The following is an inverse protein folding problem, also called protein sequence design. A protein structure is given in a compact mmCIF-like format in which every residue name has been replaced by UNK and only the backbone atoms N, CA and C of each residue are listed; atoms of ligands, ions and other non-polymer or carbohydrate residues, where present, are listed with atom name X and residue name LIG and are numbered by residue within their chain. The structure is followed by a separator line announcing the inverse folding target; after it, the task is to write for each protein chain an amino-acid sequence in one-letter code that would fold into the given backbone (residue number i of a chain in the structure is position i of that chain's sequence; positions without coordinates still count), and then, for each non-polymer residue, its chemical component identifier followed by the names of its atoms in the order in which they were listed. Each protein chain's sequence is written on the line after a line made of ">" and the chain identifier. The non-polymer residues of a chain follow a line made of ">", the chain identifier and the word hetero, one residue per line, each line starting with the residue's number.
data_IF_169689428324
#
_entry.id   IF_169689428324
#
_cell.length_a   1.000
_cell.length_b   1.000
_cell.length_c   1.000
_cell.angle_alpha   90.00
_cell.angle_beta   90.00
_cell.angle_gamma   90.00
#
_symmetry.space_group_name_H-M   'P 1'
#
loop_
_entity.id
_entity.type
_entity.pdbx_description
1 polymer ?
#
# COMPACT_ATOMS: atom_id res chain seq x y z
N UNK A 1 39.83 76.17 12.20
CA UNK A 1 38.82 75.10 11.90
C UNK A 1 39.27 74.34 11.20
N UNK A 2 39.74 72.96 12.06
CA UNK A 2 39.91 71.49 12.19
C UNK A 2 39.02 70.44 11.43
N UNK A 3 39.40 69.37 10.36
CA UNK A 3 38.39 68.54 9.62
C UNK A 3 38.09 67.87 10.47
N UNK A 4 36.94 67.49 10.49
CA UNK A 4 36.04 66.50 11.55
C UNK A 4 36.59 65.52 10.66
N UNK A 5 37.67 64.33 11.51
CA UNK A 5 37.94 62.82 11.10
C UNK A 5 36.49 62.02 11.08
N UNK A 6 35.81 62.11 10.40
CA UNK A 6 34.91 60.77 10.27
C UNK A 6 35.74 59.51 9.88
N UNK A 7 35.25 58.77 11.03
CA UNK A 7 35.72 57.43 11.10
C UNK A 7 34.37 56.53 10.44
N UNK A 8 35.30 56.47 8.99
CA UNK A 8 33.79 55.45 8.20
C UNK A 8 34.38 53.85 8.45
N UNK A 9 33.43 53.50 9.49
CA UNK A 9 33.60 51.98 9.77
C UNK A 9 33.21 50.83 8.59
N UNK A 10 33.61 51.10 7.59
CA UNK A 10 33.40 50.13 6.70
C UNK A 10 33.17 48.28 7.05
N UNK A 11 31.75 48.16 7.12
CA UNK A 11 32.08 46.77 7.91
C UNK A 11 31.85 45.87 6.52
N UNK A 12 32.59 45.22 5.90
CA UNK A 12 32.64 44.34 4.83
C UNK A 12 31.56 43.21 5.25
N UNK A 13 30.47 42.69 4.90
CA UNK A 13 29.98 41.48 5.11
C UNK A 13 30.95 40.35 4.75
N UNK A 14 31.04 39.29 5.93
CA UNK A 14 31.73 38.30 6.32
C UNK A 14 30.79 36.79 5.33
N UNK A 15 30.79 37.34 3.87
CA UNK A 15 30.31 36.40 2.91
C UNK A 15 30.99 34.75 3.40
N UNK A 16 30.40 34.15 4.35
CA UNK A 16 30.77 33.00 4.57
C UNK A 16 32.07 32.06 3.37
N UNK A 17 32.68 32.54 3.04
CA UNK A 17 34.07 31.93 2.50
C UNK A 17 34.02 30.44 2.77
N UNK A 18 33.17 29.78 2.21
CA UNK A 18 33.76 28.01 1.43
C UNK A 18 35.44 28.20 1.64
N UNK A 19 36.00 27.67 1.96
CA UNK A 19 37.48 27.45 1.64
C UNK A 19 38.10 26.91 0.70
N UNK A 20 37.40 27.22 -0.46
CA UNK A 20 38.21 26.68 -1.68
C UNK A 20 39.33 27.13 -2.11
N UNK A 21 40.16 26.49 -0.74
CA UNK A 21 41.74 26.61 -0.82
C UNK A 21 42.69 25.72 -1.94
N UNK A 22 42.12 25.55 -2.73
CA UNK A 22 42.66 24.80 -3.85
C UNK A 22 43.78 25.75 -4.57
N UNK A 23 45.13 25.83 -3.85
CA UNK A 23 46.04 25.97 -4.00
C UNK A 23 46.06 25.79 -5.79
N UNK A 24 46.56 26.89 -6.46
CA UNK A 24 46.73 26.82 -8.07
C UNK A 24 48.14 26.38 -7.75
N UNK A 25 48.64 25.00 -8.46
CA UNK A 25 50.04 24.73 -8.33
C UNK A 25 50.41 25.21 -9.70
N UNK A 26 52.02 25.36 -9.62
CA UNK A 26 52.52 26.25 -10.83
C UNK A 26 52.59 24.70 -11.97
N UNK A 27 53.05 25.92 -13.10
CA UNK A 27 52.44 24.63 -14.70
C UNK A 27 53.77 24.17 -14.59
N UNK A 28 55.30 23.94 -13.85
CA UNK A 28 55.90 23.12 -13.86
C UNK A 28 55.63 21.80 -13.39
N UNK A 29 54.35 22.09 -13.05
CA UNK A 29 54.17 20.33 -12.12
C UNK A 29 53.23 19.56 -13.06
N UNK A 30 52.95 20.08 -14.58
CA UNK A 30 52.01 19.45 -15.24
C UNK A 30 50.94 19.26 -15.29
N UNK A 31 49.57 20.71 -14.83
CA UNK A 31 48.50 20.79 -14.14
C UNK A 31 47.63 21.42 -15.38
N UNK A 32 46.70 21.41 -15.33
CA UNK A 32 45.79 22.33 -16.02
C UNK A 32 45.74 23.23 -15.14
N UNK A 33 45.35 25.04 -15.71
CA UNK A 33 45.19 26.35 -15.04
C UNK A 33 44.13 25.63 -14.17
N UNK A 34 43.45 25.98 -12.88
CA UNK A 34 42.61 26.06 -12.26
C UNK A 34 41.55 26.73 -12.89
N UNK A 35 40.25 26.10 -13.03
CA UNK A 35 39.05 26.28 -14.05
C UNK A 35 38.50 27.78 -13.79
N UNK A 36 38.47 28.38 -12.12
CA UNK A 36 38.90 29.75 -11.96
C UNK A 36 39.64 30.86 -12.76
N UNK A 37 41.35 29.70 -13.75
CA UNK A 37 41.76 30.86 -13.95
C UNK A 37 41.22 30.93 -15.36
N UNK A 38 40.94 30.13 -16.18
CA UNK A 38 40.49 30.19 -17.26
C UNK A 38 39.13 31.71 -17.51
N UNK A 39 38.25 31.47 -16.51
CA UNK A 39 37.27 32.61 -17.00
C UNK A 39 38.17 34.23 -16.72
N UNK A 40 38.02 34.88 -17.72
CA UNK A 40 38.49 36.11 -17.71
C UNK A 40 37.79 37.04 -16.33
N UNK A 41 36.60 36.93 -16.34
CA UNK A 41 35.49 37.81 -15.56
C UNK A 41 36.88 37.28 -14.11
N UNK A 42 36.62 35.74 -13.83
CA UNK A 42 36.84 35.30 -12.38
C UNK A 42 38.18 36.29 -12.40
N UNK A 43 39.06 36.15 -13.16
CA UNK A 43 40.25 36.52 -13.33
C UNK A 43 40.47 38.17 -12.80
N UNK A 44 39.62 38.47 -13.31
CA UNK A 44 39.62 40.40 -13.50
C UNK A 44 39.13 40.67 -11.95
N UNK A 45 38.25 40.16 -11.39
CA UNK A 45 38.00 40.00 -9.83
C UNK A 45 38.99 40.06 -8.88
N UNK A 46 39.75 38.33 -9.13
CA UNK A 46 40.52 37.97 -8.68
C UNK A 46 41.78 39.25 -8.31
N UNK A 47 42.24 39.79 -9.76
CA UNK A 47 43.26 40.64 -9.55
C UNK A 47 42.94 42.28 -8.72
N UNK A 48 41.52 42.39 -9.03
CA UNK A 48 40.94 43.85 -8.29
C UNK A 48 41.32 43.43 -6.77
N UNK A 49 40.93 42.53 -5.69
CA UNK A 49 40.24 42.00 -5.12
C UNK A 49 41.66 42.10 -4.63
N UNK A 50 43.15 41.27 -5.13
CA UNK A 50 44.33 41.76 -4.47
C UNK A 50 45.05 43.10 -4.78
N UNK A 51 44.56 44.09 -5.63
CA UNK A 51 44.98 45.40 -5.90
C UNK A 51 44.00 46.48 -4.45
N UNK A 52 42.75 45.83 -4.41
CA UNK A 52 42.49 46.52 -2.97
C UNK A 52 42.92 46.18 -1.54
N UNK A 53 43.77 45.36 -1.32
CA UNK A 53 44.24 44.63 -0.14
C UNK A 53 45.63 44.77 -0.60
N UNK A 54 46.71 45.07 -1.49
CA UNK A 54 47.78 45.94 -1.77
C UNK A 54 47.66 47.35 -1.06
N UNK A 55 46.47 48.09 -1.75
CA UNK A 55 46.39 49.82 -1.53
C UNK A 55 46.12 49.83 0.10
N UNK A 56 45.13 49.28 0.92
CA UNK A 56 44.56 49.11 1.77
C UNK A 56 46.14 49.13 2.91
N UNK A 57 46.80 47.81 2.45
CA UNK A 57 48.25 47.83 3.72
C UNK A 57 49.61 48.84 2.95
N UNK A 58 49.16 49.69 1.97
CA UNK A 58 50.53 50.61 1.46
C UNK A 58 49.80 51.81 2.03
N UNK A 59 48.50 52.05 2.24
CA UNK A 59 47.49 52.90 2.66
C UNK A 59 48.17 53.56 4.09
N UNK A 60 48.01 52.17 4.61
CA UNK A 60 48.14 51.79 6.34
C UNK A 60 50.00 52.34 6.45
N UNK A 61 50.58 51.81 6.07
CA UNK A 61 51.71 52.18 5.69
C UNK A 61 52.68 53.41 6.16
N UNK A 62 51.79 54.40 4.78
CA UNK A 62 51.96 55.81 4.54
C UNK A 62 51.16 56.28 5.84
N UNK A 63 50.56 55.99 6.21
CA UNK A 63 49.62 56.70 7.51
C UNK A 63 50.68 56.58 8.42
N UNK A 64 51.49 55.54 9.00
CA UNK A 64 52.49 55.39 10.21
C UNK A 64 53.23 56.17 9.76
N UNK A 65 53.47 56.49 8.70
CA UNK A 65 55.17 57.29 8.16
C UNK A 65 54.48 59.20 8.35
N UNK A 66 53.17 59.30 8.40
CA UNK A 66 52.87 60.62 8.28
C UNK A 66 53.11 61.40 6.88
N UNK A 67 52.85 60.48 6.02
CA UNK A 67 52.44 60.83 4.22
C UNK A 67 51.31 60.76 3.92
N UNK A 68 50.62 61.97 4.21
CA UNK A 68 49.45 62.13 3.90
C UNK A 68 49.09 62.42 2.19
N UNK A 69 50.07 62.95 1.58
CA UNK A 69 49.38 62.78 0.17
C UNK A 69 49.43 61.06 -0.21
N UNK A 70 50.26 60.43 0.25
CA UNK A 70 50.51 58.85 -0.24
C UNK A 70 49.35 58.59 0.19
N UNK A 71 48.44 58.64 1.10
CA UNK A 71 47.35 58.21 2.05
C UNK A 71 46.26 58.85 0.74
N UNK A 72 46.28 59.89 0.50
CA UNK A 72 44.89 60.19 -0.57
C UNK A 72 44.67 59.22 -1.81
N UNK A 73 46.45 59.30 -2.33
CA UNK A 73 46.39 58.43 -3.32
C UNK A 73 46.32 57.22 -3.26
N UNK A 74 46.49 56.88 -2.24
CA UNK A 74 45.68 54.96 -1.73
C UNK A 74 44.40 55.18 -1.31
N UNK A 75 43.75 56.29 -1.31
CA UNK A 75 42.18 56.06 -1.17
C UNK A 75 41.52 56.31 -2.18
N UNK A 76 41.91 57.04 -3.25
CA UNK A 76 41.43 57.28 -4.60
C UNK A 76 41.70 56.05 -5.40
N UNK A 77 43.14 54.98 -5.41
CA UNK A 77 42.77 53.84 -6.39
C UNK A 77 42.29 52.91 -5.14
N UNK A 78 42.28 52.81 -3.94
CA UNK A 78 41.42 52.05 -3.44
C UNK A 78 39.49 51.97 -4.00
N UNK A 79 38.79 53.51 -4.12
CA UNK A 79 37.75 53.67 -4.56
C UNK A 79 37.05 53.36 -5.83
N UNK A 80 38.77 53.93 -6.57
CA UNK A 80 38.10 53.10 -8.17
C UNK A 80 37.79 52.15 -7.97
N UNK A 81 39.01 50.92 -7.54
CA UNK A 81 39.29 49.83 -7.62
C UNK A 81 37.35 48.99 -6.96
N UNK A 82 37.70 49.62 -5.80
CA UNK A 82 36.13 48.82 -5.60
C UNK A 82 34.69 49.10 -6.19
N UNK A 83 34.86 50.51 -7.12
CA UNK A 83 33.64 50.72 -8.03
C UNK A 83 33.72 49.81 -8.71
N UNK A 84 35.07 49.52 -9.31
CA UNK A 84 35.13 48.21 -10.17
C UNK A 84 34.66 46.61 -9.71
N UNK A 85 35.05 46.73 -8.34
CA UNK A 85 34.64 45.30 -8.37
C UNK A 85 33.29 44.82 -8.26
N UNK A 86 32.36 46.08 -7.82
CA UNK A 86 30.88 46.49 -7.86
C UNK A 86 30.41 46.26 -9.02
N UNK A 87 30.70 46.52 -10.14
CA UNK A 87 30.44 46.67 -11.07
C UNK A 87 30.34 45.27 -11.78
N UNK A 88 31.76 44.67 -11.26
CA UNK A 88 32.05 43.81 -12.20
C UNK A 88 31.50 42.14 -11.26
N UNK A 89 30.71 42.72 -9.71
CA UNK A 89 30.08 41.69 -8.92
C UNK A 89 28.55 42.03 -9.03
N UNK A 90 27.84 43.26 -9.76
CA UNK A 90 26.85 43.12 -10.09
C UNK A 90 26.22 43.03 -11.89
N UNK A 91 26.87 41.98 -12.67
CA UNK A 91 26.95 41.24 -13.67
C UNK A 91 25.57 40.19 -13.31
N UNK A 92 24.72 40.50 -13.64
CA UNK A 92 23.45 39.53 -13.00
C UNK A 92 23.83 38.36 -13.05
N UNK A 93 24.20 36.97 -11.88
CA UNK A 93 23.99 36.04 -12.48
C UNK A 93 23.32 35.44 -13.34
N UNK A 94 23.92 34.81 -14.40
CA UNK A 94 23.17 34.27 -15.15
C UNK A 94 21.74 33.57 -14.86
N UNK A 95 20.50 34.03 -15.84
CA UNK A 95 18.98 33.55 -15.10
C UNK A 95 18.96 32.11 -14.55
N UNK A 96 19.13 31.59 -13.50
CA UNK A 96 18.44 30.34 -13.34
C UNK A 96 18.39 29.92 -14.24
N UNK A 97 18.28 27.92 -14.55
CA UNK A 97 18.11 27.24 -15.50
C UNK A 97 16.76 27.06 -15.36
N UNK A 98 15.86 26.58 -16.41
CA UNK A 98 14.14 26.67 -16.17
C UNK A 98 13.60 25.22 -15.07
N UNK A 99 13.46 25.52 -14.21
CA UNK A 99 12.88 24.40 -13.10
C UNK A 99 12.55 23.01 -14.15
N UNK A 100 12.69 21.75 -13.21
CA UNK A 100 12.45 20.67 -14.17
C UNK A 100 11.29 20.06 -13.14
N UNK A 101 10.81 20.69 -12.09
CA UNK A 101 9.18 20.52 -11.59
C UNK A 101 8.15 19.49 -12.49
N UNK A 102 8.48 19.69 -13.60
CA UNK A 102 7.93 19.38 -14.52
C UNK A 102 7.77 17.91 -14.77
N UNK A 103 9.31 17.65 -14.93
CA UNK A 103 9.38 16.10 -14.66
C UNK A 103 8.82 15.09 -14.03
N UNK A 104 8.57 15.69 -12.78
CA UNK A 104 8.27 14.74 -11.76
C UNK A 104 7.00 15.09 -11.32
N UNK A 105 5.83 14.20 -12.22
CA UNK A 105 4.55 14.21 -12.16
C UNK A 105 4.35 12.56 -11.64
N UNK A 106 3.40 12.62 -11.41
CA UNK A 106 2.30 11.45 -11.10
C UNK A 106 2.41 9.79 -11.80
N UNK A 107 2.28 10.29 -12.92
CA UNK A 107 2.42 9.63 -14.19
C UNK A 107 4.16 9.31 -14.67
N UNK A 108 4.90 10.19 -14.47
CA UNK A 108 6.34 9.98 -14.88
C UNK A 108 6.76 9.10 -14.10
N UNK A 109 6.62 9.16 -12.59
CA UNK A 109 7.32 8.58 -11.45
C UNK A 109 6.90 7.78 -10.97
N UNK A 110 5.17 6.92 -11.75
CA UNK A 110 4.77 5.65 -11.13
C UNK A 110 5.48 4.47 -11.68
N UNK A 111 6.71 4.35 -12.40
CA UNK A 111 6.80 3.28 -12.75
C UNK A 111 8.72 3.36 -12.43
N UNK A 112 8.89 4.66 -11.43
CA UNK A 112 10.18 4.30 -10.72
C UNK A 112 10.49 3.55 -9.51
N UNK A 113 11.39 3.46 -9.49
CA UNK A 113 11.55 2.41 -7.91
C UNK A 113 12.04 4.01 -6.99
N UNK A 114 11.91 3.24 -5.99
CA UNK A 114 12.15 4.07 -4.73
C UNK A 114 13.99 5.06 -4.61
N UNK A 115 14.85 3.75 -4.95
CA UNK A 115 15.93 4.10 -5.33
C UNK A 115 16.49 5.70 -6.16
N UNK A 116 15.48 4.67 -7.19
CA UNK A 116 15.48 5.95 -8.41
C UNK A 116 15.16 7.42 -8.36
N UNK A 117 14.05 7.63 -7.21
CA UNK A 117 13.98 8.79 -6.71
C UNK A 117 14.26 9.45 -5.67
N UNK A 118 15.28 8.85 -5.06
CA UNK A 118 15.97 9.27 -4.02
C UNK A 118 17.28 9.59 -4.81
N UNK A 119 17.45 8.73 -5.91
CA UNK A 119 19.16 9.44 -6.62
C UNK A 119 18.43 10.82 -7.48
N UNK A 120 17.38 10.92 -7.85
CA UNK A 120 16.98 12.43 -8.88
C UNK A 120 17.02 13.52 -7.51
N UNK A 121 16.49 12.95 -6.52
CA UNK A 121 16.64 14.17 -5.40
C UNK A 121 18.29 14.83 -5.45
N UNK A 122 19.13 13.83 -5.27
CA UNK A 122 20.78 14.61 -5.46
C UNK A 122 20.95 15.04 -6.67
N UNK A 123 19.96 14.87 -7.41
CA UNK A 123 20.34 15.47 -9.22
C UNK A 123 19.88 16.72 -8.96
N UNK A 124 18.54 16.96 -8.49
CA UNK A 124 17.86 18.23 -8.61
C UNK A 124 18.10 19.15 -7.03
N UNK A 125 19.45 19.04 -6.53
CA UNK A 125 20.00 20.08 -5.61
C UNK A 125 19.54 21.66 -6.20
N UNK A 126 19.76 21.78 -6.89
CA UNK A 126 20.21 23.03 -7.86
C UNK A 126 18.89 23.56 -7.78
N UNK A 127 17.33 22.61 -7.84
CA UNK A 127 16.49 23.67 -8.83
C UNK A 127 15.34 23.08 -7.18
N UNK A 128 14.96 24.44 -6.59
CA UNK A 128 14.09 24.06 -5.38
C UNK A 128 12.25 23.41 -5.41
N UNK A 129 12.11 24.15 -6.84
CA UNK A 129 11.25 23.81 -7.25
C UNK A 129 11.06 22.02 -7.55
N UNK A 130 11.70 21.75 -8.48
CA UNK A 130 11.84 20.72 -8.66
C UNK A 130 12.25 19.49 -7.45
N UNK A 131 12.80 19.86 -6.51
CA UNK A 131 13.11 19.34 -4.93
C UNK A 131 11.10 18.98 -4.20
N UNK A 132 10.95 20.46 -4.31
CA UNK A 132 9.20 20.53 -3.88
C UNK A 132 8.40 19.38 -4.15
N UNK A 133 8.28 18.98 -5.77
CA UNK A 133 7.80 18.48 -6.78
C UNK A 133 7.86 17.41 -6.19
N UNK A 134 9.02 16.78 -6.49
CA UNK A 134 9.68 15.39 -6.21
C UNK A 134 9.51 14.48 -4.54
N UNK A 135 9.97 15.71 -3.06
CA UNK A 135 9.28 15.36 -2.05
C UNK A 135 7.94 14.92 -1.78
N UNK A 136 7.32 15.88 -2.62
CA UNK A 136 5.47 15.92 -2.38
C UNK A 136 5.03 14.22 -3.03
N UNK A 137 5.99 13.98 -3.91
CA UNK A 137 5.22 12.81 -4.40
C UNK A 137 6.18 11.12 -3.60
N UNK A 138 7.43 11.55 -2.71
CA UNK A 138 7.53 9.86 -2.10
C UNK A 138 6.81 10.01 -0.59
N UNK A 139 6.29 11.30 -0.19
CA UNK A 139 5.05 11.41 0.38
C UNK A 139 3.87 10.60 0.35
N UNK A 140 3.30 11.38 -0.51
CA UNK A 140 1.94 10.96 -1.55
C UNK A 140 2.49 8.84 -2.00
N UNK A 141 3.25 8.87 -1.86
CA UNK A 141 3.74 6.91 -2.27
C UNK A 141 3.58 6.70 -0.77
N UNK A 142 4.34 7.23 0.51
CA UNK A 142 4.91 6.73 1.70
C UNK A 142 2.69 6.45 2.51
N UNK A 143 2.04 7.90 1.82
CA UNK A 143 0.76 7.16 2.56
C UNK A 143 -0.03 6.87 1.91
N UNK A 144 0.36 6.42 0.63
CA UNK A 144 -0.68 5.29 0.16
C UNK A 144 -0.08 3.78 0.18
N UNK A 145 1.10 3.20 0.82
CA UNK A 145 1.92 2.25 1.48
C UNK A 145 1.39 1.90 2.84
N UNK A 146 1.16 3.49 3.68
CA UNK A 146 0.42 3.16 4.61
C UNK A 146 -0.70 2.70 5.09
N UNK A 147 -1.52 3.38 3.93
CA UNK A 147 -3.25 3.00 4.22
C UNK A 147 -3.14 1.38 3.55
N UNK A 148 -2.64 1.03 2.45
CA UNK A 148 -2.47 -0.16 2.28
C UNK A 148 -1.93 -1.36 2.68
N UNK A 149 -1.08 -1.24 3.73
CA UNK A 149 -0.93 -1.63 5.15
C UNK A 149 -1.98 -2.21 5.99
N UNK A 150 -2.83 -0.77 6.20
CA UNK A 150 -3.67 -0.48 7.18
C UNK A 150 -4.73 -1.65 6.79
N UNK A 151 -5.10 -1.16 5.67
CA UNK A 151 -6.33 -2.06 5.00
C UNK A 151 -6.30 -3.26 5.06
N UNK A 152 -4.72 -4.09 4.83
CA UNK A 152 -4.54 -5.34 4.88
C UNK A 152 -4.64 -5.80 6.51
N UNK A 153 -4.38 -5.04 7.10
CA UNK A 153 -4.26 -5.46 8.89
C UNK A 153 -5.64 -5.79 9.23
N UNK A 154 -6.39 -4.73 8.87
CA UNK A 154 -8.38 -4.44 8.86
C UNK A 154 -8.65 -5.59 8.31
N UNK A 155 -8.55 -6.22 7.17
CA UNK A 155 -9.28 -7.51 6.55
C UNK A 155 -8.82 -8.93 7.34
N UNK A 156 -7.08 -8.98 7.98
CA UNK A 156 -6.69 -9.98 8.50
C UNK A 156 -7.43 -9.77 9.97
N UNK A 157 -7.68 -8.74 10.97
CA UNK A 157 -8.50 -8.68 11.68
C UNK A 157 -9.92 -9.39 11.90
N UNK A 158 -10.52 -8.65 10.51
CA UNK A 158 -11.97 -9.28 10.19
C UNK A 158 -11.93 -10.78 10.38
N UNK A 159 -11.24 -11.63 9.42
CA UNK A 159 -11.17 -12.63 9.21
C UNK A 159 -10.64 -13.42 10.40
N UNK A 160 -10.06 -12.79 11.03
CA UNK A 160 -9.32 -13.94 12.46
C UNK A 160 -10.97 -13.87 13.33
N UNK A 161 -11.91 -12.19 13.17
CA UNK A 161 -13.21 -12.15 14.00
C UNK A 161 -13.96 -13.07 13.36
N UNK A 162 -13.78 -13.92 12.49
CA UNK A 162 -14.80 -14.10 11.90
C UNK A 162 -14.83 -15.38 11.99
N UNK A 163 -13.59 -16.41 11.90
CA UNK A 163 -12.97 -17.85 12.25
C UNK A 163 -13.06 -17.63 14.11
N UNK A 164 -13.00 -16.98 14.52
CA UNK A 164 -12.93 -17.00 16.03
C UNK A 164 -15.11 -17.01 16.74
N UNK A 165 -16.03 -16.14 15.66
CA UNK A 165 -17.17 -16.77 16.08
C UNK A 165 -17.72 -17.99 15.26
N UNK A 166 -17.29 -18.11 14.43
CA UNK A 166 -17.25 -19.86 13.55
C UNK A 166 -17.12 -20.66 14.43
N UNK A 167 -15.47 -20.72 14.91
CA UNK A 167 -15.17 -21.50 16.69
C UNK A 167 -15.99 -21.51 17.59
N UNK A 168 -16.62 -20.69 18.05
CA UNK A 168 -17.42 -19.81 19.22
C UNK A 168 -18.82 -20.93 18.69
N UNK A 169 -19.30 -20.49 17.65
CA UNK A 169 -20.61 -21.21 17.38
C UNK A 169 -20.12 -23.13 17.48
N UNK A 170 -18.94 -23.62 16.96
CA UNK A 170 -18.92 -24.71 17.32
C UNK A 170 -18.37 -25.55 18.18
N UNK A 171 -18.36 -24.58 19.27
CA UNK A 171 -17.79 -25.66 20.74
C UNK A 171 -18.85 -26.30 21.28
N UNK A 172 -18.80 -27.55 22.35
CA UNK A 172 -19.56 -28.59 22.27
C UNK A 172 -20.90 -27.72 22.91
N UNK A 173 -20.08 -26.37 23.74
CA UNK A 173 -21.50 -26.01 24.65
C UNK A 173 -22.31 -25.08 24.02
N UNK A 174 -22.41 -24.94 22.69
CA UNK A 174 -22.95 -24.01 21.95
C UNK A 174 -23.82 -24.65 20.90
N UNK A 175 -23.05 -25.98 20.57
CA UNK A 175 -23.81 -27.17 19.71
C UNK A 175 -23.71 -28.27 20.29
N UNK A 176 -25.08 -28.40 21.25
CA UNK A 176 -25.55 -30.02 21.85
C UNK A 176 -25.29 -30.81 21.16
N UNK A 177 -25.24 -30.87 19.56
CA UNK A 177 -24.67 -32.54 18.85
C UNK A 177 -22.92 -32.98 19.12
N UNK A 178 -22.25 -31.78 19.24
CA UNK A 178 -20.88 -32.33 19.79
C UNK A 178 -20.83 -32.37 21.21
N UNK A 179 -21.43 -32.69 21.98
CA UNK A 179 -21.33 -33.14 23.49
C UNK A 179 -20.97 -34.10 23.18
N UNK A 180 -19.56 -34.85 23.54
CA UNK A 180 -19.21 -36.41 23.94
C UNK A 180 -19.70 -36.89 25.46
N UNK A 181 -20.70 -35.87 26.24
CA UNK A 181 -21.58 -36.38 27.42
C UNK A 181 -23.00 -36.95 27.24
N UNK A 182 -23.70 -36.82 25.92
CA UNK A 182 -24.46 -36.80 25.53
C UNK A 182 -25.58 -37.81 25.85
N UNK A 183 -25.92 -37.94 26.65
CA UNK A 183 -27.27 -39.35 26.83
C UNK A 183 -28.16 -39.23 26.11
N UNK A 184 -28.41 -39.56 24.71
CA UNK A 184 -29.18 -39.43 23.80
C UNK A 184 -29.64 -41.16 23.90
N UNK A 185 -31.30 -40.53 24.30
CA UNK A 185 -31.64 -42.03 24.32
C UNK A 185 -31.90 -42.49 23.01
N UNK A 186 -32.54 -44.02 23.21
CA UNK A 186 -32.60 -44.58 21.96
C UNK A 186 -33.50 -44.23 20.47
N UNK A 187 -34.28 -43.31 21.01
CA UNK A 187 -35.27 -42.10 19.72
C UNK A 187 -35.02 -41.55 18.85
N UNK A 188 -33.84 -40.70 20.32
CA UNK A 188 -32.59 -39.79 19.77
C UNK A 188 -31.53 -40.13 18.71
N UNK A 189 -30.89 -41.46 18.86
CA UNK A 189 -29.87 -41.76 18.37
C UNK A 189 -31.08 -42.24 17.06
N UNK A 190 -31.71 -43.15 16.73
CA UNK A 190 -32.39 -43.33 16.12
C UNK A 190 -32.92 -42.56 14.97
N UNK A 191 -33.16 -41.42 15.67
CA UNK A 191 -33.67 -40.27 14.37
C UNK A 191 -32.22 -39.32 13.97
N UNK A 192 -30.83 -39.52 14.56
CA UNK A 192 -29.85 -39.37 14.08
C UNK A 192 -29.58 -39.89 13.04
N UNK A 193 -29.26 -40.85 13.34
CA UNK A 193 -28.92 -41.84 12.20
C UNK A 193 -29.65 -42.16 11.28
N UNK A 194 -30.98 -41.94 11.17
CA UNK A 194 -31.97 -41.09 9.99
C UNK A 194 -31.42 -40.20 9.75
N UNK A 195 -31.69 -39.19 9.96
CA UNK A 195 -31.19 -37.63 9.50
C UNK A 195 -29.50 -38.14 8.48
N UNK A 196 -28.71 -38.59 9.08
CA UNK A 196 -27.66 -38.95 8.28
C UNK A 196 -27.74 -40.13 7.17
N UNK A 197 -28.53 -41.26 7.40
CA UNK A 197 -29.40 -42.23 6.10
C UNK A 197 -29.69 -40.92 4.92
N UNK A 198 -30.82 -40.09 5.15
CA UNK A 198 -30.99 -39.10 4.36
C UNK A 198 -30.66 -38.47 3.91
N UNK A 199 -29.42 -37.69 4.31
CA UNK A 199 -28.27 -37.17 3.85
C UNK A 199 -27.55 -37.58 2.45
N UNK A 200 -26.82 -38.97 2.89
CA UNK A 200 -26.26 -40.07 2.44
C UNK A 200 -26.95 -40.73 1.37
N UNK A 201 -28.56 -40.89 1.09
CA UNK A 201 -29.52 -40.45 0.15
C UNK A 201 -29.38 -39.54 -0.71
N UNK A 202 -29.38 -38.27 -0.10
CA UNK A 202 -29.39 -37.15 -0.52
C UNK A 202 -28.39 -36.74 -1.65
N UNK A 203 -26.80 -37.20 -0.97
CA UNK A 203 -25.91 -36.49 -1.88
C UNK A 203 -25.86 -37.79 -3.07
N UNK A 204 -26.17 -39.01 -2.75
CA UNK A 204 -26.29 -39.99 -4.13
C UNK A 204 -27.19 -39.67 -4.90
N UNK A 205 -28.10 -39.66 -4.38
CA UNK A 205 -29.14 -38.79 -5.51
C UNK A 205 -28.85 -37.55 -6.22
N UNK A 206 -28.10 -36.63 -6.22
CA UNK A 206 -27.41 -35.22 -6.16
C UNK A 206 -26.56 -35.79 -7.41
N UNK A 207 -25.45 -36.72 -7.27
CA UNK A 207 -24.26 -37.44 -7.88
C UNK A 207 -25.37 -38.26 -9.33
N UNK A 208 -26.11 -38.95 -9.08
CA UNK A 208 -27.09 -39.65 -10.04
C UNK A 208 -27.61 -38.88 -11.03
N UNK A 209 -28.26 -37.89 -10.72
CA UNK A 209 -29.47 -36.97 -11.16
C UNK A 209 -28.79 -35.92 -11.20
N UNK A 210 -27.36 -35.61 -11.40
CA UNK A 210 -26.59 -34.36 -11.79
C UNK A 210 -27.33 -33.13 -11.24
N UNK A 211 -27.94 -32.99 -9.69
CA UNK A 211 -28.44 -32.22 -9.55
C UNK A 211 -30.00 -31.53 -9.55
N UNK A 212 -30.38 -32.68 -10.72
CA UNK A 212 -31.97 -32.27 -10.86
C UNK A 212 -32.61 -33.20 -10.51
N UNK A 213 -32.70 -32.97 -9.34
CA UNK A 213 -33.62 -33.51 -8.18
C UNK A 213 -35.34 -33.30 -8.17
N UNK A 214 -35.58 -31.96 -8.63
CA UNK A 214 -36.88 -31.22 -8.66
C UNK A 214 -37.26 -30.63 -10.43
N UNK A 215 -38.94 -30.92 -10.19
CA UNK A 215 -39.88 -30.90 -11.09
C UNK A 215 -39.71 -29.42 -11.51
N UNK A 216 -40.07 -28.99 -12.80
CA UNK A 216 -40.18 -27.62 -12.96
C UNK A 216 -41.19 -26.73 -11.95
N UNK A 217 -42.60 -27.46 -11.72
CA UNK A 217 -43.46 -27.26 -10.55
C UNK A 217 -42.54 -27.00 -9.41
N UNK A 218 -41.89 -27.86 -8.56
CA UNK A 218 -40.86 -27.71 -7.53
C UNK A 218 -40.24 -26.10 -7.75
N UNK A 219 -39.60 -26.37 -8.39
CA UNK A 219 -38.44 -25.51 -8.66
C UNK A 219 -39.32 -24.06 -8.71
N UNK A 220 -40.55 -24.27 -9.48
CA UNK A 220 -41.29 -22.68 -9.43
C UNK A 220 -41.84 -22.67 -8.00
N UNK A 221 -41.86 -23.38 -6.91
CA UNK A 221 -42.18 -23.15 -5.76
C UNK A 221 -41.01 -22.92 -4.55
N UNK A 222 -40.03 -22.95 -4.90
CA UNK A 222 -38.32 -23.34 -4.14
C UNK A 222 -38.41 -23.89 -3.13
N UNK A 223 -39.62 -25.25 -3.76
CA UNK A 223 -39.21 -26.59 -2.70
C UNK A 223 -38.05 -26.86 -2.56
N UNK A 224 -37.35 -26.77 -0.80
CA UNK A 224 -35.83 -27.38 -0.46
C UNK A 224 -36.18 -28.94 -1.15
N UNK A 225 -35.03 -29.85 -1.70
CA UNK A 225 -34.82 -30.82 -2.43
C UNK A 225 -34.84 -31.54 -1.35
N UNK A 226 -34.12 -31.28 -0.13
CA UNK A 226 -33.66 -32.11 0.57
C UNK A 226 -35.34 -32.69 1.48
N UNK A 227 -35.77 -31.73 1.50
CA UNK A 227 -37.34 -32.39 2.31
C UNK A 227 -38.27 -33.24 1.75
N UNK A 228 -37.78 -33.66 -0.07
CA UNK A 228 -38.29 -34.77 -0.59
C UNK A 228 -37.85 -36.03 0.40
N UNK A 229 -37.04 -35.90 0.90
CA UNK A 229 -36.41 -37.41 1.30
C UNK A 229 -36.96 -37.66 2.64
N UNK A 230 -37.34 -36.67 3.34
CA UNK A 230 -37.98 -37.05 4.51
C UNK A 230 -39.35 -36.82 4.53
N UNK A 231 -39.91 -35.91 3.85
CA UNK A 231 -41.61 -35.78 3.53
C UNK A 231 -42.60 -36.74 3.39
N UNK A 232 -43.77 -36.32 3.41
CA UNK A 232 -44.96 -37.43 2.86
C UNK A 232 -44.48 -37.61 1.37
N UNK A 233 -45.02 -38.80 1.26
CA UNK A 233 -44.67 -39.88 -0.28
C UNK A 233 -45.29 -39.05 -0.77
N UNK A 234 -46.83 -38.24 -1.19
CA UNK A 234 -47.62 -37.69 -2.62
C UNK A 234 -46.75 -36.31 -2.65
N UNK A 235 -46.16 -35.71 -1.81
CA UNK A 235 -45.33 -34.07 -1.89
C UNK A 235 -44.01 -34.54 -3.04
N UNK A 236 -43.69 -35.51 -2.35
CA UNK A 236 -42.06 -36.28 -3.19
C UNK A 236 -42.78 -36.42 -4.44
N UNK A 237 -43.95 -37.18 -4.57
CA UNK A 237 -44.19 -37.33 -6.00
C UNK A 237 -45.07 -36.49 -6.65
N UNK A 238 -45.11 -34.84 -6.59
CA UNK A 238 -45.43 -34.10 -7.04
C UNK A 238 -44.43 -33.22 -6.91
N UNK A 239 -43.29 -32.95 -7.00
CA UNK A 239 -42.40 -31.82 -6.73
C UNK A 239 -40.81 -32.85 -6.68
N UNK A 240 -40.96 -34.04 -7.18
CA UNK A 240 -39.66 -34.85 -7.42
C UNK A 240 -39.09 -34.53 -9.25
N UNK A 241 -38.26 -34.69 -9.63
CA UNK A 241 -38.09 -35.02 -10.69
C UNK A 241 -38.15 -35.97 -11.76
N UNK A 242 -38.09 -36.82 -12.86
CA UNK A 242 -38.43 -38.00 -13.01
C UNK A 242 -37.07 -39.06 -12.91
N UNK A 243 -36.21 -38.44 -13.15
CA UNK A 243 -34.88 -38.93 -12.83
C UNK A 243 -34.65 -39.82 -11.45
N UNK A 244 -35.48 -38.65 -10.36
CA UNK A 244 -35.69 -39.09 -8.85
C UNK A 244 -36.18 -39.88 -8.38
N UNK A 245 -37.55 -39.96 -9.29
CA UNK A 245 -38.31 -41.29 -8.68
C UNK A 245 -37.65 -42.57 -9.72
N UNK A 246 -37.19 -42.11 -10.65
CA UNK A 246 -36.65 -43.30 -10.97
C UNK A 246 -35.58 -44.11 -10.09
N UNK A 247 -34.70 -42.81 -9.57
CA UNK A 247 -33.71 -43.31 -8.72
C UNK A 247 -34.06 -43.82 -6.99
N UNK A 248 -35.17 -43.17 -6.68
CA UNK A 248 -36.10 -44.35 -5.57
C UNK A 248 -36.53 -45.49 -6.33
N UNK A 249 -36.64 -45.43 -7.35
CA UNK A 249 -37.30 -46.46 -7.96
C UNK A 249 -36.60 -48.13 -7.58
N UNK A 250 -34.92 -47.72 -7.61
CA UNK A 250 -33.86 -48.86 -7.79
C UNK A 250 -33.76 -48.54 -6.44
N UNK A 251 -33.05 -47.32 -6.06
CA UNK A 251 -32.12 -47.48 -4.31
C UNK A 251 -33.35 -47.52 -2.71
N UNK A 252 -34.54 -47.61 -3.38
CA UNK A 252 -35.61 -47.38 -2.61
C UNK A 252 -36.13 -46.30 -1.72
N UNK A 253 -37.14 -45.71 -1.28
CA UNK A 253 -36.99 -44.46 -0.38
C UNK A 253 -37.58 -45.22 1.08
N UNK A 254 -36.73 -44.97 2.06
CA UNK A 254 -36.94 -45.54 3.22
C UNK A 254 -37.05 -44.20 4.12
N UNK A 255 -38.55 -44.11 4.68
CA UNK A 255 -39.42 -43.44 5.52
C UNK A 255 -38.93 -43.39 6.96
N UNK A 256 -38.93 -42.16 7.77
CA UNK A 256 -38.40 -42.25 8.71
C UNK A 256 -38.91 -43.31 9.66
N UNK A 257 -40.59 -43.56 9.42
CA UNK A 257 -41.68 -44.58 10.25
C UNK A 257 -40.85 -46.29 9.89
N UNK A 258 -40.75 -46.66 8.83
CA UNK A 258 -39.49 -47.73 8.42
C UNK A 258 -38.40 -48.07 8.80
N UNK A 259 -37.51 -46.92 8.76
CA UNK A 259 -36.25 -46.90 10.00
C UNK A 259 -36.04 -46.95 11.02
N UNK A 260 -37.54 -46.42 11.50
CA UNK A 260 -37.89 -46.43 13.28
C UNK A 260 -38.10 -47.77 13.95
N UNK A 261 -38.56 -48.61 12.59
CA UNK A 261 -39.06 -49.90 12.44
C UNK A 261 -37.95 -51.11 12.45
N UNK A 262 -37.04 -51.14 11.71
CA UNK A 262 -35.85 -51.37 11.26
C UNK A 262 -34.89 -51.66 12.52
N UNK A 263 -34.79 -50.38 12.64
CA UNK A 263 -33.86 -49.96 13.92
C UNK A 263 -34.24 -50.32 15.30
N UNK A 264 -35.66 -49.89 16.07
CA UNK A 264 -35.81 -50.45 17.26
C UNK A 264 -36.42 -51.90 17.30
N UNK A 265 -36.65 -52.37 16.22
CA UNK A 265 -37.61 -53.63 15.94
C UNK A 265 -39.45 -53.92 16.95
N UNK A 266 -39.66 -52.82 17.39
CA UNK A 266 -40.99 -52.98 18.04
C UNK A 266 -41.76 -52.99 17.42
N UNK A 267 -42.71 -54.11 17.88
CA UNK A 267 -44.04 -54.59 17.26
C UNK A 267 -44.82 -53.48 17.17
N UNK A 268 -44.91 -52.51 17.70
CA UNK A 268 -45.94 -50.94 17.43
C UNK A 268 -45.82 -50.25 16.60
N UNK A 269 -44.45 -50.26 15.55
CA UNK A 269 -43.87 -49.67 14.87
C UNK A 269 -44.12 -50.59 13.63
N UNK A 270 -44.16 -51.98 13.49
CA UNK A 270 -44.59 -52.53 12.42
C UNK A 270 -45.69 -52.46 11.34
N UNK A 271 -46.80 -52.10 11.93
CA UNK A 271 -48.17 -51.53 11.39
C UNK A 271 -47.55 -50.12 10.96
N UNK A 272 -47.23 -49.04 11.24
CA UNK A 272 -46.77 -47.91 10.85
C UNK A 272 -45.60 -48.13 9.76
N UNK A 273 -45.00 -48.89 9.73
CA UNK A 273 -43.91 -48.79 8.90
C UNK A 273 -44.47 -49.57 7.61
N UNK A 274 -45.16 -50.79 7.61
CA UNK A 274 -46.15 -51.22 6.36
C UNK A 274 -47.01 -50.52 5.60
N UNK A 275 -47.51 -49.43 6.66
CA UNK A 275 -48.18 -48.68 5.70
C UNK A 275 -47.69 -47.46 5.17
N UNK A 276 -45.93 -47.08 5.79
CA UNK A 276 -45.53 -46.04 5.41
C UNK A 276 -45.05 -46.90 3.41
N UNK A 277 -44.57 -47.91 4.16
CA UNK A 277 -43.64 -48.85 2.61
C UNK A 277 -44.74 -48.98 1.94
N UNK A 278 -45.98 -48.97 1.78
CA UNK A 278 -47.38 -48.95 1.18
C UNK A 278 -47.37 -47.89 0.37
N UNK A 279 -47.29 -46.51 1.11
CA UNK A 279 -47.52 -45.01 1.14
C UNK A 279 -45.87 -44.33 0.00
N UNK A 280 -45.10 -45.22 0.21
CA UNK A 280 -43.54 -44.40 -0.20
C UNK A 280 -43.49 -44.33 -1.69
N UNK A 281 -43.89 -45.38 -2.31
CA UNK A 281 -43.76 -45.54 -3.72
C UNK A 281 -45.06 -46.34 -4.08
N UNK A 282 -45.42 -47.05 -3.71
CA UNK A 282 -46.88 -48.01 -4.11
C UNK A 282 -46.04 -48.98 -5.18
N UNK A 283 -45.80 -49.77 -4.71
CA UNK A 283 -44.97 -50.83 -5.87
C UNK A 283 -45.29 -50.51 -7.09
N UNK A 284 -43.59 -50.46 -7.76
CA UNK A 284 -43.34 -50.37 -9.20
C UNK A 284 -43.61 -51.81 -9.38
N UNK A 285 -43.92 -52.32 -10.39
CA UNK A 285 -44.09 -53.65 -10.38
C UNK A 285 -42.68 -53.53 -11.30
N UNK A 286 -41.55 -54.65 -11.04
CA UNK A 286 -40.51 -54.83 -11.32
C UNK A 286 -40.57 -55.52 -12.81
#
# INVERSE_FOLDING_TARGET
>A
MLPVCRTLTITVPNSGAATLDGMCRSIAEGYRRCPGCNDPLRRTLINVRQRIGRYERAAKRAGKAQQWDRVEHYVDLLDRDCAQHDQLTRLDPPPPPPSRAGEFTAEATASWSEDALVAAVSDVQGDPEALDALMSRLDERETEKQRAAEAERERADAEAAQQRQAEAHSTPLTDPTRRSSRRLTAEQRCREAYDHHVLEQYMQAEDECRGHLLNKKGQAKGVNPAMLFEGPAHVARAYASKELLQWWGRNGRTTYRQWRYSWLQRPSDRKAAATAQRQSLGDAPA
#
